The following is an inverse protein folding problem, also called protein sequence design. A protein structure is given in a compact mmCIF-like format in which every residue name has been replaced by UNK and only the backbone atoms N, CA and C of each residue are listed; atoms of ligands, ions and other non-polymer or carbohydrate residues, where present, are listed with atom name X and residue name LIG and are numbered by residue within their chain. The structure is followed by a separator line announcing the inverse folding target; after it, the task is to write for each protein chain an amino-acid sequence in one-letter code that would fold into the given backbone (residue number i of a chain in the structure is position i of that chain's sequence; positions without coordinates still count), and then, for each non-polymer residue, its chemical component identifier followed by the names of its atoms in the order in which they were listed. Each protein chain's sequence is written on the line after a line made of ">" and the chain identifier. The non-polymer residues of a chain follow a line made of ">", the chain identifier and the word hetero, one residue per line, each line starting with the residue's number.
data_IF_438440282011
#
_entry.id   IF_438440282011
#
_cell.length_a   1.000
_cell.length_b   1.000
_cell.length_c   1.000
_cell.angle_alpha   90.00
_cell.angle_beta   90.00
_cell.angle_gamma   90.00
#
_symmetry.space_group_name_H-M   'P 1'
#
loop_
_entity.id
_entity.type
_entity.pdbx_description
1 polymer ?
#
# COMPACT_ATOMS: atom_id res chain seq x y z
N UNK A 1 18.74 -9.87 -32.08
CA UNK A 1 20.26 -9.18 -32.40
C UNK A 1 20.97 -10.36 -31.58
N UNK A 2 22.10 -11.09 -32.44
CA UNK A 2 23.01 -11.62 -31.37
C UNK A 2 23.66 -10.69 -29.84
N UNK A 3 23.86 -11.14 -29.09
CA UNK A 3 24.82 -10.65 -27.93
C UNK A 3 26.00 -10.64 -28.44
N UNK A 4 26.18 -8.70 -28.70
CA UNK A 4 27.92 -8.67 -28.88
C UNK A 4 28.28 -8.51 -27.74
N UNK A 5 29.28 -8.61 -28.13
CA UNK A 5 30.54 -9.23 -27.16
C UNK A 5 30.94 -7.18 -26.40
N UNK A 6 31.13 -6.34 -27.22
CA UNK A 6 31.20 -5.12 -26.52
C UNK A 6 30.50 -4.49 -27.10
N UNK A 7 29.90 -3.47 -26.16
CA UNK A 7 29.58 -1.68 -26.61
C UNK A 7 29.93 -0.47 -26.02
N UNK A 8 31.08 -0.06 -27.01
CA UNK A 8 31.76 1.07 -27.04
C UNK A 8 33.16 0.30 -26.00
N UNK A 9 33.30 0.54 -24.95
CA UNK A 9 34.09 0.29 -24.00
C UNK A 9 33.95 -0.99 -22.81
N UNK A 10 32.51 -1.12 -22.86
CA UNK A 10 31.92 -2.33 -21.69
C UNK A 10 31.79 -2.91 -22.54
N UNK A 11 32.05 -4.41 -21.30
CA UNK A 11 32.52 -5.61 -21.94
C UNK A 11 31.11 -6.21 -22.00
N UNK A 12 30.24 -6.81 -22.39
CA UNK A 12 28.54 -7.16 -22.17
C UNK A 12 29.12 -8.77 -21.75
N UNK A 13 27.70 -8.91 -21.12
CA UNK A 13 27.76 -9.70 -19.60
C UNK A 13 26.71 -10.79 -20.18
N UNK A 14 25.51 -10.14 -20.49
CA UNK A 14 23.86 -10.82 -20.48
C UNK A 14 23.15 -9.67 -21.17
N UNK A 15 21.71 -10.06 -22.05
CA UNK A 15 20.62 -9.16 -22.12
C UNK A 15 19.80 -9.12 -20.69
N UNK A 16 19.61 -7.42 -20.63
CA UNK A 16 18.36 -7.47 -19.53
C UNK A 16 17.47 -7.17 -19.66
N UNK A 17 16.99 -6.70 -20.85
CA UNK A 17 15.70 -6.68 -21.40
C UNK A 17 16.08 -6.12 -23.12
N UNK A 18 14.73 -6.98 -23.52
CA UNK A 18 14.30 -6.01 -24.89
C UNK A 18 13.02 -5.21 -25.27
N UNK A 19 13.10 -3.72 -25.62
CA UNK A 19 11.54 -3.51 -25.74
C UNK A 19 11.51 -3.00 -27.64
N UNK A 20 10.75 -2.42 -27.75
CA UNK A 20 10.17 -2.45 -29.35
C UNK A 20 11.54 -1.19 -30.18
N UNK A 21 11.69 -0.81 -29.34
CA UNK A 21 13.17 0.53 -29.68
C UNK A 21 14.66 0.42 -29.60
N UNK A 22 14.46 -0.43 -28.10
CA UNK A 22 15.98 -0.25 -27.47
C UNK A 22 16.09 -2.15 -26.53
N UNK A 23 17.38 -2.29 -26.68
CA UNK A 23 17.51 -3.32 -26.07
C UNK A 23 18.60 -2.91 -24.64
N UNK A 24 18.36 -3.54 -23.44
CA UNK A 24 19.14 -3.22 -22.56
C UNK A 24 19.93 -4.52 -21.97
N UNK A 25 21.52 -4.34 -21.76
CA UNK A 25 22.33 -4.96 -21.70
C UNK A 25 22.95 -4.77 -20.20
N UNK A 26 23.14 -5.83 -19.63
CA UNK A 26 24.43 -6.19 -18.65
C UNK A 26 26.14 -6.03 -19.14
N UNK A 27 26.65 -5.00 -18.63
CA UNK A 27 28.08 -4.94 -19.38
C UNK A 27 28.83 -4.75 -17.59
N UNK A 28 29.71 -5.09 -18.20
CA UNK A 28 31.43 -4.44 -17.05
C UNK A 28 32.10 -3.41 -18.06
N UNK A 29 32.32 -2.31 -16.72
CA UNK A 29 33.19 -1.03 -16.98
C UNK A 29 34.79 -1.63 -16.82
N UNK A 30 35.77 -1.70 -17.45
CA UNK A 30 36.94 -2.21 -17.12
C UNK A 30 37.64 -0.75 -16.69
N UNK A 31 37.68 -0.09 -16.47
CA UNK A 31 38.42 1.68 -16.38
C UNK A 31 37.34 1.31 -14.29
N UNK A 32 36.34 1.46 -14.69
CA UNK A 32 35.54 1.46 -13.30
C UNK A 32 35.18 1.08 -12.38
N UNK A 33 35.60 -0.43 -13.24
CA UNK A 33 35.42 -1.54 -12.01
C UNK A 33 34.27 -1.94 -11.55
N UNK A 34 33.13 -1.87 -12.34
CA UNK A 34 31.88 -1.99 -12.14
C UNK A 34 30.83 -2.30 -12.83
N UNK A 35 29.69 -3.23 -12.28
CA UNK A 35 28.66 -3.56 -13.50
C UNK A 35 27.90 -2.25 -13.71
N UNK A 36 27.17 -2.08 -14.84
CA UNK A 36 26.15 -1.11 -15.42
C UNK A 36 25.33 -1.82 -16.37
N UNK A 37 24.43 -0.80 -16.58
CA UNK A 37 23.38 -1.40 -17.27
C UNK A 37 23.17 -0.04 -18.88
N UNK A 38 23.39 -0.79 -19.67
CA UNK A 38 23.52 -0.40 -21.06
C UNK A 38 22.30 -0.49 -22.15
N UNK A 39 21.55 0.72 -22.54
CA UNK A 39 20.43 0.77 -23.15
C UNK A 39 20.46 1.63 -24.58
N UNK A 40 20.62 0.39 -25.32
CA UNK A 40 20.90 0.48 -26.93
C UNK A 40 19.81 1.19 -27.94
N UNK A 41 19.85 1.72 -28.61
CA UNK A 41 18.55 1.87 -29.59
C UNK A 41 18.67 1.14 -31.09
N UNK A 42 17.84 0.66 -31.03
CA UNK A 42 17.73 -0.35 -32.53
C UNK A 42 18.21 -0.14 -33.47
N UNK A 43 19.07 -0.38 -34.20
CA UNK A 43 19.74 0.01 -35.49
C UNK A 43 18.25 0.44 -36.85
N UNK A 44 17.55 -0.79 -36.73
CA UNK A 44 16.21 -0.26 -37.63
C UNK A 44 15.64 0.65 -37.06
N UNK A 45 15.49 0.98 -35.82
CA UNK A 45 14.98 2.43 -35.60
C UNK A 45 15.87 3.62 -35.90
N UNK A 46 16.90 3.52 -35.98
CA UNK A 46 17.71 4.20 -36.06
C UNK A 46 18.13 5.02 -37.72
N UNK A 47 17.92 3.66 -38.22
CA UNK A 47 17.78 4.01 -39.97
C UNK A 47 16.35 4.88 -40.62
N UNK A 48 15.25 4.31 -39.58
CA UNK A 48 14.19 5.01 -39.98
C UNK A 48 14.17 7.04 -39.98
N UNK A 49 14.45 7.36 -40.65
CA UNK A 49 14.28 9.38 -40.74
C UNK A 49 14.02 9.64 -39.80
N UNK A 50 12.49 9.59 -39.92
CA UNK A 50 11.49 10.45 -38.84
C UNK A 50 11.87 9.71 -37.22
N UNK A 51 11.67 7.92 -37.23
CA UNK A 51 11.71 7.60 -36.07
C UNK A 51 13.01 7.94 -35.17
N UNK A 52 14.50 7.78 -36.07
CA UNK A 52 15.82 7.92 -35.45
C UNK A 52 16.03 9.38 -35.06
N UNK A 53 15.11 10.43 -35.53
CA UNK A 53 15.35 11.86 -35.54
C UNK A 53 14.78 11.45 -34.00
N UNK A 54 13.18 10.53 -33.55
CA UNK A 54 12.57 11.37 -32.32
C UNK A 54 13.69 10.22 -31.47
N UNK A 55 13.67 9.02 -31.69
CA UNK A 55 14.45 8.49 -30.35
C UNK A 55 16.35 8.50 -29.98
N UNK A 56 16.87 9.66 -31.00
CA UNK A 56 17.86 10.46 -31.02
C UNK A 56 18.04 11.15 -29.64
N UNK A 57 16.70 12.17 -30.30
CA UNK A 57 16.31 13.31 -29.49
C UNK A 57 15.85 13.00 -27.90
N UNK A 58 14.87 11.73 -27.66
CA UNK A 58 14.90 11.40 -26.75
C UNK A 58 15.80 10.97 -25.92
N UNK A 59 17.02 10.21 -26.33
CA UNK A 59 18.11 9.65 -25.72
C UNK A 59 19.37 11.15 -25.49
N UNK A 60 19.04 12.44 -26.23
CA UNK A 60 20.03 13.39 -25.68
C UNK A 60 19.22 13.96 -24.62
N UNK A 61 18.01 14.26 -24.14
CA UNK A 61 17.48 14.34 -23.68
C UNK A 61 17.65 13.90 -22.38
N UNK A 62 17.59 12.24 -21.97
CA UNK A 62 18.00 11.32 -21.40
C UNK A 62 19.48 11.87 -20.92
N UNK A 63 20.61 11.69 -21.53
CA UNK A 63 21.79 11.77 -21.89
C UNK A 63 22.10 13.12 -21.16
N UNK A 64 21.27 14.39 -21.53
CA UNK A 64 21.67 15.79 -20.71
C UNK A 64 21.29 16.02 -19.29
N UNK A 65 20.78 14.71 -18.11
CA UNK A 65 20.37 14.81 -17.31
C UNK A 65 21.84 14.04 -16.58
N UNK A 66 22.69 13.07 -17.59
CA UNK A 66 24.13 12.57 -16.96
C UNK A 66 24.77 13.27 -15.98
N UNK A 67 25.07 13.27 -14.86
CA UNK A 67 25.45 14.22 -13.33
C UNK A 67 24.58 15.35 -12.83
N UNK A 68 23.43 15.56 -13.42
CA UNK A 68 22.70 16.43 -12.93
C UNK A 68 21.40 16.12 -12.04
N UNK A 69 20.94 14.51 -12.46
CA UNK A 69 20.19 13.98 -11.35
C UNK A 69 20.49 12.98 -10.55
N UNK A 70 21.28 13.44 -9.12
CA UNK A 70 22.09 12.33 -8.23
C UNK A 70 20.96 12.44 -7.07
N UNK A 71 20.33 11.51 -6.54
CA UNK A 71 19.40 10.90 -5.48
C UNK A 71 19.34 9.77 -5.73
N UNK A 72 18.85 8.64 -4.28
CA UNK A 72 19.00 7.71 -4.10
C UNK A 72 18.36 6.80 -4.68
N UNK A 73 16.77 7.30 -5.06
CA UNK A 73 16.14 6.37 -5.99
C UNK A 73 15.92 6.74 -7.32
N UNK A 74 16.71 7.76 -7.60
CA UNK A 74 16.57 7.91 -9.36
C UNK A 74 18.00 6.80 -9.96
N UNK A 75 17.42 6.19 -10.67
CA UNK A 75 19.08 5.72 -11.74
C UNK A 75 19.79 6.59 -12.10
N UNK A 76 21.60 6.45 -11.67
CA UNK A 76 22.19 7.43 -12.19
C UNK A 76 22.54 7.12 -13.37
N UNK A 77 22.69 8.39 -14.77
CA UNK A 77 23.16 7.83 -15.56
C UNK A 77 24.87 8.30 -15.47
N UNK A 78 25.90 7.32 -16.27
CA UNK A 78 27.19 7.36 -16.08
C UNK A 78 27.51 8.06 -17.14
N UNK A 79 26.86 7.71 -18.64
CA UNK A 79 27.83 7.55 -19.59
C UNK A 79 26.77 7.91 -20.98
N UNK A 80 27.19 8.63 -22.01
CA UNK A 80 26.13 8.41 -23.56
C UNK A 80 26.82 8.53 -24.39
N UNK A 81 26.45 8.19 -25.32
CA UNK A 81 26.86 8.15 -27.11
C UNK A 81 26.23 8.60 -27.82
N UNK A 82 25.88 9.06 -28.69
CA UNK A 82 24.72 9.33 -29.71
C UNK A 82 24.63 9.80 -30.74
N UNK A 83 24.83 9.13 -31.80
CA UNK A 83 25.28 8.68 -33.06
C UNK A 83 24.85 8.27 -33.76
N UNK A 84 24.75 8.28 -35.21
CA UNK A 84 23.83 7.74 -36.02
C UNK A 84 23.92 6.51 -36.48
N UNK A 85 25.29 5.87 -36.34
CA UNK A 85 25.57 4.44 -36.39
C UNK A 85 25.41 3.52 -35.06
N UNK A 86 25.53 4.20 -34.01
CA UNK A 86 25.22 3.61 -32.48
C UNK A 86 24.92 4.88 -31.24
N UNK A 87 23.36 4.15 -31.02
CA UNK A 87 23.37 5.61 -30.01
C UNK A 87 22.82 4.12 -29.07
N UNK A 88 23.91 4.74 -27.35
CA UNK A 88 23.56 4.02 -26.41
C UNK A 88 23.53 5.09 -24.94
N UNK A 89 23.23 4.46 -24.55
CA UNK A 89 22.89 5.48 -22.32
C UNK A 89 23.85 4.63 -21.97
N UNK A 90 24.42 5.21 -21.12
CA UNK A 90 25.27 3.70 -19.91
C UNK A 90 24.96 4.48 -18.21
N UNK A 91 24.12 3.61 -17.31
CA UNK A 91 23.33 3.84 -16.48
C UNK A 91 24.13 3.04 -15.27
N UNK A 92 23.43 2.97 -13.94
CA UNK A 92 23.42 2.12 -12.74
C UNK A 92 22.54 1.16 -13.10
N UNK A 93 23.46 0.05 -12.54
CA UNK A 93 22.84 -1.41 -12.99
C UNK A 93 22.37 -1.74 -11.72
N UNK A 94 20.81 -1.92 -11.53
CA UNK A 94 20.29 -2.20 -10.43
C UNK A 94 19.51 -3.39 -10.63
N UNK A 95 19.85 -4.24 -9.55
CA UNK A 95 19.57 -5.96 -10.00
C UNK A 95 18.32 -6.06 -9.82
N UNK A 96 17.30 -5.83 -8.92
CA UNK A 96 15.76 -6.20 -8.43
C UNK A 96 14.87 -6.50 -8.97
N UNK A 97 15.47 -6.17 -10.66
CA UNK A 97 14.26 -5.77 -11.63
C UNK A 97 13.22 -4.53 -11.29
N UNK A 98 12.14 -5.09 -12.15
CA UNK A 98 11.15 -4.00 -12.31
C UNK A 98 10.08 -4.11 -11.34
N UNK A 99 8.86 -3.29 -11.47
CA UNK A 99 7.43 -3.31 -10.60
C UNK A 99 6.88 -4.16 -11.54
N UNK A 100 6.98 -4.78 -12.53
CA UNK A 100 6.04 -5.46 -13.87
C UNK A 100 5.03 -6.42 -13.46
N UNK A 101 6.33 -7.17 -12.09
CA UNK A 101 5.59 -8.62 -11.69
C UNK A 101 4.74 -8.57 -11.10
N UNK A 102 5.04 -7.39 -10.50
CA UNK A 102 3.80 -7.25 -8.80
C UNK A 102 2.15 -6.66 -9.67
N UNK A 103 2.24 -6.07 -11.05
CA UNK A 103 0.66 -5.78 -11.70
C UNK A 103 0.35 -6.86 -11.69
N UNK A 104 -0.17 -8.28 -11.23
CA UNK A 104 -0.72 -9.00 -11.58
C UNK A 104 -1.78 -9.77 -10.50
N UNK A 105 -2.65 -9.95 -10.25
CA UNK A 105 -3.45 -10.84 -9.13
C UNK A 105 -2.87 -11.46 -8.14
N UNK A 106 -2.01 -12.42 -8.79
CA UNK A 106 -1.68 -13.44 -8.15
C UNK A 106 -0.07 -13.16 -7.50
N UNK A 107 0.03 -12.30 -7.81
CA UNK A 107 1.72 -11.60 -7.53
C UNK A 107 1.92 -10.10 -6.46
N UNK A 108 0.88 -9.93 -5.97
CA UNK A 108 0.62 -8.40 -5.73
C UNK A 108 1.65 -8.02 -4.38
N UNK A 109 2.06 -7.26 -4.12
CA UNK A 109 3.00 -7.21 -3.15
C UNK A 109 1.91 -6.38 -1.67
N UNK A 110 2.75 -6.62 -0.55
CA UNK A 110 1.78 -6.18 0.79
C UNK A 110 1.88 -4.69 0.24
N UNK A 111 0.79 -4.17 1.26
CA UNK A 111 0.17 -3.17 1.43
C UNK A 111 1.50 -1.88 2.06
N UNK A 112 1.86 -2.51 2.91
CA UNK A 112 3.11 -1.86 3.18
C UNK A 112 4.11 -1.36 2.58
N UNK A 113 4.91 -2.42 2.20
CA UNK A 113 5.87 -1.80 1.36
C UNK A 113 5.39 -1.33 0.06
N UNK A 114 4.63 -1.71 -0.49
CA UNK A 114 3.74 -0.54 -1.13
C UNK A 114 3.75 1.10 -1.04
N UNK A 115 3.47 1.09 -0.09
CA UNK A 115 2.89 2.70 0.37
C UNK A 115 4.51 3.05 0.50
N UNK A 116 5.13 2.00 1.02
CA UNK A 116 6.65 2.32 1.59
C UNK A 116 7.11 3.10 0.04
N UNK A 117 7.32 1.93 -1.20
CA UNK A 117 8.08 2.57 -2.39
C UNK A 117 7.03 3.29 -2.86
N UNK A 118 5.64 4.12 -3.14
CA UNK A 118 5.08 4.56 -3.65
C UNK A 118 5.86 5.67 -2.84
N UNK A 119 5.86 6.26 -1.43
CA UNK A 119 5.87 7.37 -0.63
C UNK A 119 7.48 7.78 -1.24
N UNK A 120 8.39 6.88 -1.54
CA UNK A 120 9.79 6.61 -1.86
C UNK A 120 9.64 7.02 -3.38
N UNK A 121 8.94 6.52 -4.35
CA UNK A 121 8.89 7.42 -5.67
C UNK A 121 8.29 9.21 -5.64
N UNK A 122 7.39 9.30 -4.77
CA UNK A 122 6.67 10.33 -4.28
C UNK A 122 8.45 11.56 -3.84
N UNK A 123 9.00 11.31 -3.53
CA UNK A 123 10.47 12.02 -3.23
C UNK A 123 11.08 12.36 -3.99
N UNK A 124 11.51 11.27 -4.56
CA UNK A 124 12.48 11.18 -6.12
C UNK A 124 11.48 12.13 -7.28
N UNK A 125 10.45 12.17 -6.63
CA UNK A 125 9.64 13.07 -8.76
C UNK A 125 9.99 14.29 -8.11
N UNK A 126 9.89 14.66 -6.63
CA UNK A 126 9.55 15.54 -5.63
C UNK A 126 11.21 16.37 -6.28
N UNK A 127 12.08 15.90 -6.06
CA UNK A 127 13.52 16.42 -6.24
C UNK A 127 13.37 16.36 -7.87
N UNK A 128 13.15 15.69 -8.56
CA UNK A 128 13.56 15.87 -10.23
C UNK A 128 12.50 17.28 -10.47
N UNK A 129 11.32 17.45 -10.42
CA UNK A 129 10.32 18.55 -10.44
C UNK A 129 11.10 20.09 -9.56
N UNK A 130 11.80 19.95 -8.82
CA UNK A 130 12.53 20.71 -7.87
C UNK A 130 13.66 21.33 -9.47
N UNK A 131 14.28 20.53 -9.69
CA UNK A 131 15.43 20.84 -11.11
C UNK A 131 14.39 21.33 -12.33
N UNK A 132 13.15 21.13 -12.08
CA UNK A 132 12.48 21.66 -13.64
C UNK A 132 11.99 20.78 -14.59
N UNK A 133 12.65 19.36 -13.94
CA UNK A 133 12.46 18.02 -14.79
C UNK A 133 10.89 17.38 -14.40
N UNK A 134 10.17 16.92 -15.62
CA UNK A 134 8.55 16.34 -15.44
C UNK A 134 9.20 14.67 -16.41
N UNK A 135 9.15 13.64 -15.68
CA UNK A 135 9.42 12.50 -16.33
C UNK A 135 8.38 12.00 -17.28
N UNK A 136 7.09 12.46 -17.64
CA UNK A 136 6.22 11.75 -18.44
C UNK A 136 5.59 10.12 -18.93
N UNK A 137 6.62 9.33 -18.34
CA UNK A 137 6.63 8.13 -18.20
C UNK A 137 6.58 7.29 -16.94
N UNK A 138 6.00 7.40 -16.07
CA UNK A 138 6.22 6.73 -14.95
C UNK A 138 5.06 5.81 -15.08
N UNK A 139 5.57 4.41 -15.09
CA UNK A 139 4.98 2.96 -14.98
C UNK A 139 5.57 2.13 -14.46
N UNK A 140 5.33 0.75 -14.21
CA UNK A 140 5.95 -0.23 -13.06
C UNK A 140 6.94 -0.25 -13.67
N UNK A 141 7.37 -0.78 -15.03
CA UNK A 141 8.68 -0.96 -16.36
C UNK A 141 9.51 -0.11 -15.71
N UNK A 142 9.76 1.15 -15.21
CA UNK A 142 10.48 2.25 -14.92
C UNK A 142 10.89 2.57 -13.26
N UNK A 143 10.00 1.88 -13.21
CA UNK A 143 10.43 1.52 -11.05
C UNK A 143 11.02 0.10 -11.03
N UNK A 144 12.69 0.43 -10.61
CA UNK A 144 13.11 -0.63 -10.20
C UNK A 144 13.27 -1.12 -8.72
N UNK A 145 13.96 -2.06 -8.28
CA UNK A 145 13.92 -3.07 -6.81
C UNK A 145 15.23 -2.69 -7.04
N UNK A 146 16.07 -2.32 -6.12
CA UNK A 146 17.16 -2.61 -5.82
C UNK A 146 18.12 -3.56 -5.38
N UNK A 147 17.33 -4.57 -4.45
CA UNK A 147 17.57 -5.66 -4.69
C UNK A 147 16.59 -7.11 -4.98
N UNK A 148 16.80 -8.22 -5.10
CA UNK A 148 15.56 -9.23 -5.43
C UNK A 148 15.23 -9.76 -4.15
N UNK A 149 15.46 -9.23 -3.05
CA UNK A 149 13.78 -9.57 -1.80
C UNK A 149 13.31 -8.14 -1.47
N UNK A 150 12.26 -8.89 -2.28
CA UNK A 150 10.82 -7.67 -2.36
C UNK A 150 10.24 -7.61 -0.59
N UNK A 151 10.76 -7.83 0.25
CA UNK A 151 10.44 -7.59 1.26
C UNK A 151 11.18 -6.13 2.19
N UNK A 152 12.40 -6.06 1.75
CA UNK A 152 13.54 -5.05 2.23
C UNK A 152 14.06 -3.84 1.35
N UNK A 153 14.04 -4.02 -0.02
CA UNK A 153 15.34 -3.50 -1.14
C UNK A 153 15.01 -1.81 -1.12
N UNK A 154 15.72 -1.49 -1.64
CA UNK A 154 15.44 0.09 -1.59
C UNK A 154 14.58 -0.24 -3.56
N UNK A 155 14.00 1.08 -3.76
CA UNK A 155 13.35 1.54 -5.35
C UNK A 155 14.82 2.66 -5.88
N UNK A 156 14.49 2.69 -7.31
CA UNK A 156 14.91 3.73 -8.01
C UNK A 156 14.15 3.77 -9.52
N UNK A 157 13.96 5.12 -9.81
CA UNK A 157 13.05 5.60 -10.88
C UNK A 157 14.38 5.56 -12.26
N UNK A 158 13.74 5.18 -13.07
CA UNK A 158 14.70 5.00 -14.67
C UNK A 158 13.89 5.74 -15.62
N UNK A 159 14.35 5.80 -16.72
CA UNK A 159 14.08 6.03 -18.41
C UNK A 159 13.69 7.48 -18.15
N UNK A 160 14.61 8.30 -17.75
CA UNK A 160 13.80 9.99 -17.93
C UNK A 160 13.57 10.37 -19.48
N UNK A 161 13.49 9.61 -20.50
CA UNK A 161 13.77 9.75 -22.27
C UNK A 161 12.57 10.80 -22.52
N UNK A 162 11.59 10.57 -21.84
CA UNK A 162 10.33 11.28 -22.18
C UNK A 162 10.84 12.79 -21.27
N UNK A 163 11.28 12.94 -21.07
CA UNK A 163 11.42 14.08 -19.77
C UNK A 163 11.15 15.34 -20.57
N UNK A 164 10.52 16.32 -19.79
CA UNK A 164 10.21 18.03 -19.87
C UNK A 164 11.03 18.99 -19.34
N UNK A 165 11.66 19.38 -19.76
CA UNK A 165 12.06 20.85 -19.52
C UNK A 165 11.52 22.18 -19.04
N UNK A 166 11.62 22.94 -17.96
CA UNK A 166 10.56 24.26 -17.93
C UNK A 166 11.09 24.94 -19.01
N UNK A 167 12.13 25.11 -18.85
CA UNK A 167 13.03 26.23 -20.04
C UNK A 167 12.66 25.91 -21.94
N UNK A 168 11.61 25.81 -21.64
CA UNK A 168 11.41 26.61 -23.23
C UNK A 168 10.81 25.78 -24.53
N UNK A 169 10.50 24.62 -24.44
CA UNK A 169 9.69 24.22 -25.16
C UNK A 169 8.42 23.22 -25.29
N UNK A 170 7.35 23.96 -25.71
CA UNK A 170 6.02 23.43 -25.85
C UNK A 170 6.06 22.31 -26.58
N UNK A 171 6.56 20.45 -26.05
CA UNK A 171 6.68 19.71 -26.95
C UNK A 171 4.90 19.12 -26.68
N UNK A 172 4.84 18.85 -27.89
CA UNK A 172 3.36 18.37 -28.50
C UNK A 172 3.23 16.86 -27.90
N UNK A 173 2.69 15.99 -27.01
CA UNK A 173 2.62 14.59 -27.19
C UNK A 173 2.89 14.07 -28.07
N UNK A 174 4.05 12.87 -28.40
CA UNK A 174 4.11 12.56 -29.70
C UNK A 174 2.84 10.68 -28.89
N UNK A 175 1.84 11.30 -29.58
CA UNK A 175 0.54 10.12 -29.10
C UNK A 175 0.88 9.20 -30.13
N UNK A 176 1.35 9.73 -31.81
CA UNK A 176 1.09 8.47 -32.72
C UNK A 176 2.48 8.05 -32.68
N UNK A 177 2.00 6.73 -31.82
CA UNK A 177 2.99 5.29 -32.27
C UNK A 177 3.70 5.00 -31.31
N UNK A 178 3.04 4.80 -29.91
CA UNK A 178 4.26 4.00 -29.61
C UNK A 178 3.25 3.82 -28.13
N UNK A 179 3.25 2.11 -28.24
CA UNK A 179 2.12 1.59 -27.14
C UNK A 179 0.84 2.30 -26.61
N UNK A 180 0.39 0.99 -25.28
CA UNK A 180 -1.03 1.66 -24.54
C UNK A 180 -0.84 2.68 -24.19
N UNK A 181 -1.63 3.71 -24.05
CA UNK A 181 -1.69 5.40 -23.38
C UNK A 181 -2.11 4.72 -21.59
N UNK A 182 -1.66 3.33 -21.25
CA UNK A 182 -2.90 3.10 -20.24
C UNK A 182 -2.04 4.10 -18.78
N UNK A 183 -0.48 4.42 -18.71
CA UNK A 183 -0.68 5.29 -17.49
C UNK A 183 -0.29 6.93 -17.96
N UNK A 184 -0.59 7.15 -19.02
CA UNK A 184 -0.98 8.60 -19.61
C UNK A 184 -1.88 9.80 -18.86
N UNK A 185 -1.44 10.65 -18.62
CA UNK A 185 -2.72 11.70 -17.93
C UNK A 185 -3.61 12.13 -18.97
N UNK A 186 -4.66 12.56 -18.65
CA UNK A 186 -5.49 13.44 -19.46
C UNK A 186 -5.04 14.72 -20.16
N UNK A 187 -4.44 14.92 -19.90
CA UNK A 187 -3.49 16.26 -20.57
C UNK A 187 -2.70 15.73 -21.41
N UNK A 188 -1.82 14.71 -21.16
CA UNK A 188 -0.59 13.76 -22.06
C UNK A 188 -1.95 13.52 -23.34
N UNK A 189 -2.70 12.87 -23.36
CA UNK A 189 -3.65 12.30 -24.41
C UNK A 189 -4.18 13.07 -25.23
N UNK A 190 -4.50 14.22 -24.58
CA UNK A 190 -4.81 15.28 -25.04
C UNK A 190 -4.11 15.95 -25.54
N UNK A 191 -2.93 16.04 -25.79
CA UNK A 191 -1.91 17.04 -25.92
C UNK A 191 -1.57 18.16 -25.56
N UNK A 192 -2.53 18.37 -24.40
CA UNK A 192 -2.58 19.96 -23.37
C UNK A 192 -1.16 20.22 -22.93
N UNK A 193 -0.24 21.42 -22.50
CA UNK A 193 0.53 21.65 -21.56
C UNK A 193 0.48 20.87 -20.80
N UNK A 194 2.11 20.31 -20.27
CA UNK A 194 1.99 19.35 -19.13
C UNK A 194 2.83 20.20 -17.92
N UNK A 195 2.85 19.41 -17.14
CA UNK A 195 3.39 20.12 -15.63
C UNK A 195 3.51 18.82 -14.90
N UNK A 196 4.50 19.00 -13.79
CA UNK A 196 4.68 18.05 -12.42
C UNK A 196 3.50 16.71 -12.43
N UNK A 197 2.15 17.57 -12.42
CA UNK A 197 0.80 16.78 -12.33
C UNK A 197 0.69 15.59 -13.01
N UNK A 198 1.45 15.86 -14.62
CA UNK A 198 1.11 14.87 -14.94
C UNK A 198 1.51 13.79 -14.68
N UNK A 199 2.83 13.34 -13.68
CA UNK A 199 3.35 12.41 -13.03
C UNK A 199 2.62 11.72 -11.68
N UNK A 200 2.21 12.88 -11.03
CA UNK A 200 1.21 12.91 -10.25
C UNK A 200 0.04 11.54 -10.42
N UNK A 201 -0.71 11.70 -11.60
CA UNK A 201 -1.35 11.06 -12.43
C UNK A 201 -1.15 9.70 -12.53
N UNK A 202 0.42 9.69 -13.33
CA UNK A 202 0.72 8.13 -13.84
C UNK A 202 1.17 7.50 -12.45
N UNK A 203 1.97 7.82 -11.53
CA UNK A 203 1.99 7.36 -10.27
C UNK A 203 0.91 7.08 -9.59
N UNK A 204 -0.57 7.39 -9.61
CA UNK A 204 -1.50 6.99 -8.92
C UNK A 204 -2.33 5.97 -9.77
N UNK A 205 -2.06 5.64 -10.89
CA UNK A 205 -2.40 4.83 -11.83
C UNK A 205 -1.19 3.65 -11.58
N UNK A 206 -0.35 3.78 -11.22
CA UNK A 206 0.82 2.81 -10.93
C UNK A 206 0.20 2.32 -9.34
N UNK A 207 0.21 2.87 -8.46
CA UNK A 207 0.06 3.21 -7.05
C UNK A 207 -1.70 1.82 -7.37
N UNK A 208 -2.66 2.48 -8.05
CA UNK A 208 -3.75 1.32 -8.13
C UNK A 208 -3.62 -0.23 -8.89
N UNK A 209 -2.83 -0.08 -10.38
CA UNK A 209 -2.69 -1.57 -10.35
C UNK A 209 -1.79 -2.43 -9.57
N UNK A 210 -0.57 -1.99 -8.57
CA UNK A 210 -0.01 -2.48 -7.90
C UNK A 210 -0.89 -3.16 -6.50
N UNK A 211 -1.67 -2.60 -6.53
CA UNK A 211 -2.47 -2.85 -5.25
C UNK A 211 -3.65 -3.66 -5.53
N UNK A 212 -3.96 -3.79 -6.69
CA UNK A 212 -5.29 -4.80 -7.49
C UNK A 212 -4.94 -5.89 -8.90
N UNK A 213 -3.32 -5.43 -8.93
CA UNK A 213 -3.31 -6.49 -10.22
C UNK A 213 -3.88 -5.92 -11.75
N UNK A 214 -4.59 -4.84 -11.72
CA UNK A 214 -5.78 -4.13 -12.64
C UNK A 214 -5.20 -2.73 -13.50
N UNK A 215 -5.29 -2.39 -14.38
CA UNK A 215 -5.15 -1.08 -14.70
C UNK A 215 -6.64 -0.82 -14.45
N UNK A 216 -6.81 0.57 -13.88
CA UNK A 216 -7.64 1.63 -14.02
C UNK A 216 -8.63 1.58 -15.17
N UNK A 217 -8.37 1.74 -16.42
CA UNK A 217 -8.87 1.56 -17.32
C UNK A 217 -8.48 0.32 -18.31
N UNK A 218 -9.19 0.05 -19.28
CA UNK A 218 -9.31 -1.32 -19.69
C UNK A 218 -10.15 -1.14 -21.00
N UNK A 219 -9.48 -1.06 -22.39
CA UNK A 219 -10.57 -0.73 -23.73
C UNK A 219 -9.54 -1.48 -24.62
N UNK A 220 -10.12 -1.74 -25.22
CA UNK A 220 -9.81 -2.75 -26.47
C UNK A 220 -8.93 -1.64 -27.60
N UNK A 221 -9.23 -0.73 -27.77
CA UNK A 221 -8.25 0.01 -28.48
C UNK A 221 -7.87 1.19 -27.96
N UNK A 222 -6.70 1.73 -28.94
CA UNK A 222 -6.74 3.13 -28.09
C UNK A 222 -7.54 4.75 -27.92
N UNK A 223 -8.68 4.67 -29.14
CA UNK A 223 -9.52 5.31 -29.02
C UNK A 223 -10.36 5.39 -27.62
N UNK A 224 -11.14 4.32 -27.39
CA UNK A 224 -11.47 4.24 -26.79
C UNK A 224 -10.74 4.47 -25.07
N UNK A 225 -9.33 4.09 -24.66
CA UNK A 225 -8.49 3.96 -23.68
C UNK A 225 -8.36 5.28 -23.41
N UNK A 226 -8.66 6.33 -24.31
CA UNK A 226 -8.53 7.59 -24.57
C UNK A 226 -9.36 8.37 -23.87
N UNK A 227 -10.76 7.67 -24.39
CA UNK A 227 -11.75 7.88 -23.34
C UNK A 227 -12.36 7.92 -22.31
N UNK A 228 -11.71 6.55 -22.07
CA UNK A 228 -11.61 6.51 -20.36
C UNK A 228 -11.06 6.94 -19.55
N UNK A 229 -10.02 7.06 -20.11
CA UNK A 229 -8.75 8.13 -19.54
C UNK A 229 -9.17 9.47 -19.24
N UNK A 230 -9.80 10.19 -20.16
CA UNK A 230 -10.60 11.81 -20.36
C UNK A 230 -11.88 12.15 -19.64
N UNK A 231 -12.55 10.32 -19.50
CA UNK A 231 -14.07 10.98 -18.73
C UNK A 231 -14.41 10.16 -17.79
N UNK A 232 -14.02 8.94 -17.85
CA UNK A 232 -14.12 8.15 -16.84
C UNK A 232 -13.84 7.97 -15.31
N UNK A 233 -14.59 7.43 -14.57
CA UNK A 233 -13.74 7.24 -13.14
C UNK A 233 -13.52 5.57 -12.65
N UNK A 234 -12.00 5.66 -12.38
CA UNK A 234 -11.91 4.26 -11.82
C UNK A 234 -12.68 3.82 -10.97
N UNK A 235 -13.11 2.40 -10.86
CA UNK A 235 -13.55 1.81 -9.35
C UNK A 235 -12.76 1.73 -8.43
N UNK A 236 -12.85 2.00 -7.11
CA UNK A 236 -12.10 1.91 -6.21
C UNK A 236 -11.37 0.45 -6.26
N UNK A 237 -9.93 0.99 -5.63
CA UNK A 237 -8.99 -0.09 -5.65
C UNK A 237 -9.37 -1.17 -4.43
N UNK A 238 -10.42 -1.11 -3.44
CA UNK A 238 -11.07 -1.96 -2.47
C UNK A 238 -11.98 -2.75 -2.99
N UNK A 239 -13.19 -2.73 -4.25
CA UNK A 239 -13.59 -3.38 -4.63
C UNK A 239 -13.37 -4.25 -5.22
N UNK A 240 -11.76 -4.45 -5.54
CA UNK A 240 -10.91 -6.11 -5.78
C UNK A 240 -10.04 -6.37 -4.48
N UNK A 241 -9.36 -5.36 -3.39
CA UNK A 241 -8.94 -6.20 -2.72
C UNK A 241 -9.38 -5.39 -1.07
N UNK A 242 -10.55 -6.09 -0.25
CA UNK A 242 -10.91 -5.51 0.25
C UNK A 242 -10.44 -5.21 1.64
N UNK A 243 -8.82 -5.58 1.68
CA UNK A 243 -7.74 -5.19 2.48
C UNK A 243 -7.11 -4.16 2.67
N UNK A 244 -7.60 -3.24 1.13
CA UNK A 244 -6.98 -1.91 1.41
C UNK A 244 -8.21 -1.28 1.54
N UNK A 245 -7.22 -0.48 2.91
CA UNK A 245 -8.45 0.93 3.37
C UNK A 245 -8.77 1.73 2.89
N UNK A 246 -10.31 2.13 3.31
CA UNK A 246 -10.68 3.78 2.18
C UNK A 246 -10.29 4.88 1.96
N UNK A 247 -8.87 5.49 3.02
CA UNK A 247 -8.18 6.39 2.81
C UNK A 247 -6.99 5.89 1.44
N UNK A 248 -6.25 4.77 1.15
CA UNK A 248 -5.86 4.64 0.00
C UNK A 248 -6.72 4.96 -0.94
N UNK A 249 -7.70 4.51 -1.07
CA UNK A 249 -8.69 4.29 -2.54
C UNK A 249 -9.08 6.00 -2.39
N UNK A 250 -9.44 7.29 -1.51
CA UNK A 250 -9.14 8.41 -1.68
C UNK A 250 -8.21 9.54 -1.82
N UNK A 251 -7.15 8.47 -2.04
CA UNK A 251 -5.56 9.08 -2.19
C UNK A 251 -5.61 8.87 -3.73
N UNK A 252 -5.67 7.46 -4.19
CA UNK A 252 -5.14 7.21 -5.80
C UNK A 252 -6.46 7.98 -6.31
N UNK A 253 -8.05 8.01 -6.17
CA UNK A 253 -9.15 8.59 -6.79
C UNK A 253 -8.21 10.22 -6.51
N UNK A 254 -7.95 10.87 -5.97
CA UNK A 254 -7.13 12.20 -6.32
C UNK A 254 -6.09 12.58 -6.72
N UNK A 255 -5.35 11.74 -6.22
CA UNK A 255 -3.91 11.35 -7.77
C UNK A 255 -4.22 11.36 -9.25
N UNK A 256 -5.54 10.90 -9.53
CA UNK A 256 -5.96 10.55 -10.90
C UNK A 256 -7.19 11.30 -11.07
N UNK A 257 -7.29 12.21 -10.53
CA UNK A 257 -8.46 13.11 -10.86
C UNK A 257 -8.13 14.37 -12.07
N UNK A 258 -9.17 14.10 -13.37
CA UNK A 258 -8.89 14.58 -14.28
C UNK A 258 -8.71 16.29 -14.24
N UNK A 259 -9.01 16.69 -13.38
CA UNK A 259 -9.32 18.17 -13.44
C UNK A 259 -7.78 18.40 -12.51
N UNK A 260 -7.23 19.43 -12.90
CA UNK A 260 -5.89 20.17 -12.59
C UNK A 260 -6.18 20.65 -11.06
N UNK A 261 -7.08 21.14 -10.70
CA UNK A 261 -7.49 21.95 -9.53
C UNK A 261 -7.64 21.26 -8.64
N UNK A 262 -8.27 19.56 -9.28
CA UNK A 262 -9.12 19.04 -7.89
C UNK A 262 -7.83 17.80 -8.09
N UNK A 263 -6.60 17.27 -8.46
CA UNK A 263 -5.43 16.53 -8.36
C UNK A 263 -4.86 17.52 -7.34
N UNK A 264 -4.36 16.55 -6.75
CA UNK A 264 -2.61 17.02 -5.65
C UNK A 264 -1.81 17.89 -6.67
N UNK A 265 -2.30 19.33 -5.65
CA UNK A 265 -1.18 20.47 -6.29
C UNK A 265 0.48 20.26 -6.29
N UNK A 266 1.01 19.55 -5.49
CA UNK A 266 2.22 19.44 -5.10
C UNK A 266 2.52 17.74 -4.76
N UNK A 267 3.79 17.44 -4.86
CA UNK A 267 4.34 16.01 -4.43
C UNK A 267 4.22 16.40 -2.94
N UNK A 268 4.47 17.15 -2.21
CA UNK A 268 4.47 16.94 -1.04
C UNK A 268 3.17 16.64 -0.15
N UNK A 269 1.80 17.16 -0.50
CA UNK A 269 0.60 16.97 -0.54
C UNK A 269 0.16 15.57 -0.42
N UNK A 270 0.62 15.25 -1.61
CA UNK A 270 0.46 13.35 -1.79
C UNK A 270 1.41 12.73 -0.90
N UNK A 271 2.56 12.92 -0.84
CA UNK A 271 3.64 12.25 0.03
C UNK A 271 2.96 12.16 1.83
N UNK A 272 2.35 13.71 1.66
CA UNK A 272 1.91 13.43 3.12
C UNK A 272 0.52 12.91 3.70
N UNK A 273 -0.43 12.81 2.64
CA UNK A 273 -1.70 11.98 2.54
C UNK A 273 -1.11 10.14 2.70
N UNK A 274 -0.25 9.97 1.95
CA UNK A 274 0.46 8.62 2.20
C UNK A 274 0.95 8.56 3.26
N UNK A 275 1.96 9.34 4.10
CA UNK A 275 2.32 9.36 5.33
C UNK A 275 1.18 9.06 6.37
N UNK A 276 0.38 9.88 5.88
CA UNK A 276 -0.86 9.44 7.12
C UNK A 276 -1.47 8.27 7.02
N UNK A 277 -1.67 7.78 5.67
CA UNK A 277 -2.60 6.55 5.63
C UNK A 277 -1.32 5.99 6.53
N UNK A 278 -0.26 5.84 6.33
CA UNK A 278 0.57 4.41 6.93
C UNK A 278 0.66 4.95 8.36
N UNK A 279 0.58 5.82 8.56
CA UNK A 279 0.82 5.95 10.26
C UNK A 279 -0.85 5.61 10.66
N UNK A 280 -1.62 5.73 10.05
CA UNK A 280 -2.63 5.55 10.36
C UNK A 280 -3.33 3.85 11.04
N UNK A 281 -2.68 3.39 9.89
CA UNK A 281 -2.46 1.54 9.85
C UNK A 281 -1.61 1.61 11.07
N UNK A 282 -0.13 1.66 10.69
CA UNK A 282 0.63 1.13 12.16
C UNK A 282 0.01 1.74 13.09
N UNK A 283 -0.50 3.15 13.66
CA UNK A 283 -1.50 3.25 14.98
C UNK A 283 -2.65 2.19 15.18
N UNK A 284 -3.52 1.79 13.94
CA UNK A 284 -4.09 0.33 14.21
C UNK A 284 -3.58 -0.67 14.19
N UNK A 285 -2.15 -0.73 13.74
CA UNK A 285 -1.18 -2.14 13.96
C UNK A 285 -0.76 -2.17 15.25
N UNK A 286 -0.12 -0.87 16.09
CA UNK A 286 0.83 -0.81 17.25
C UNK A 286 -0.62 -0.65 18.47
N UNK A 287 -2.27 -0.79 18.23
CA UNK A 287 -3.17 -1.04 18.95
C UNK A 287 -3.70 -2.55 18.28
N UNK A 288 -3.27 -2.95 17.98
CA UNK A 288 -2.38 -4.90 18.15
C UNK A 288 -1.31 -5.14 18.83
N UNK A 289 -0.49 -4.42 19.56
CA UNK A 289 0.25 -4.80 20.90
C UNK A 289 0.68 -6.25 21.33
N UNK A 290 -0.18 -7.11 21.06
CA UNK A 290 -0.02 -8.21 20.92
C UNK A 290 0.61 -9.17 20.51
N UNK A 291 1.94 -9.89 20.64
CA UNK A 291 1.82 -10.74 19.57
C UNK A 291 0.67 -11.82 19.85
N UNK A 292 0.27 -12.44 18.25
CA UNK A 292 -0.78 -13.52 18.34
C UNK A 292 0.05 -14.92 19.29
N UNK A 293 1.19 -15.04 19.33
CA UNK A 293 1.93 -16.11 20.47
C UNK A 293 0.87 -15.79 21.82
N UNK A 294 1.34 -13.93 22.65
CA UNK A 294 0.92 -13.77 23.82
C UNK A 294 -0.68 -13.92 23.81
N UNK A 295 -1.46 -13.84 22.69
CA UNK A 295 -3.03 -13.66 22.57
C UNK A 295 -3.40 -15.24 22.71
N UNK A 296 -2.66 -16.53 22.28
CA UNK A 296 -3.17 -17.82 22.28
C UNK A 296 -2.77 -17.94 23.45
N UNK A 297 -1.49 -17.88 24.59
CA UNK A 297 -1.50 -17.87 25.44
C UNK A 297 -2.37 -17.61 26.45
N UNK A 298 -2.81 -16.24 26.21
CA UNK A 298 -3.60 -15.44 27.37
C UNK A 298 -4.64 -16.44 27.26
N UNK A 299 -5.50 -16.22 26.30
CA UNK A 299 -6.91 -16.98 25.90
C UNK A 299 -6.93 -18.41 26.64
N UNK A 300 -5.76 -18.94 25.86
CA UNK A 300 -5.47 -20.44 26.62
C UNK A 300 -5.61 -20.58 28.30
N UNK A 301 -5.03 -19.70 29.18
CA UNK A 301 -4.99 -19.13 30.30
C UNK A 301 -6.54 -18.98 30.84
N UNK A 302 -7.48 -18.28 30.54
CA UNK A 302 -8.72 -18.58 30.96
C UNK A 302 -9.69 -19.16 31.38
N UNK A 303 -10.23 -19.15 32.08
CA UNK A 303 -11.43 -20.61 32.72
C UNK A 303 -12.56 -20.45 31.68
N UNK A 304 -13.15 -19.18 31.19
CA UNK A 304 -13.64 -19.27 30.32
C UNK A 304 -13.47 -20.31 28.97
N UNK A 305 -12.15 -19.88 28.77
CA UNK A 305 -11.75 -21.13 27.58
C UNK A 305 -11.15 -22.50 27.52
N UNK A 306 -11.82 -23.03 29.16
CA UNK A 306 -11.00 -24.03 29.70
C UNK A 306 -11.16 -25.34 28.53
N UNK A 307 -12.76 -25.07 27.97
CA UNK A 307 -13.41 -26.37 27.07
C UNK A 307 -13.18 -26.18 25.44
N UNK A 308 -12.45 -25.25 25.08
CA UNK A 308 -11.69 -25.09 24.02
C UNK A 308 -10.49 -25.56 23.14
N UNK A 309 -10.67 -26.03 22.13
CA UNK A 309 -9.41 -26.92 20.99
C UNK A 309 -8.64 -25.68 21.07
N UNK A 310 -7.31 -25.83 20.68
CA UNK A 310 -6.09 -25.35 20.16
C UNK A 310 -6.83 -24.22 19.63
N UNK A 311 -7.10 -25.00 18.34
CA UNK A 311 -7.71 -24.26 16.85
C UNK A 311 -9.18 -23.36 17.03
N UNK A 312 -9.81 -23.60 18.14
CA UNK A 312 -10.92 -23.07 18.27
C UNK A 312 -10.31 -21.57 19.05
N UNK A 313 -9.03 -21.75 19.47
CA UNK A 313 -8.56 -20.45 20.34
C UNK A 313 -8.10 -19.88 19.27
N UNK A 314 -7.06 -20.12 18.27
CA UNK A 314 -6.21 -19.51 17.15
C UNK A 314 -7.46 -19.18 16.36
N UNK A 315 -9.02 -19.70 16.16
CA UNK A 315 -10.03 -18.97 15.79
C UNK A 315 -10.25 -17.46 16.39
N UNK A 316 -10.09 -17.54 17.94
CA UNK A 316 -10.56 -16.42 18.66
C UNK A 316 -9.63 -15.21 18.42
N UNK A 317 -8.09 -15.54 18.55
CA UNK A 317 -7.38 -14.93 18.04
C UNK A 317 -7.20 -14.17 17.30
N UNK A 318 -7.75 -14.48 15.58
CA UNK A 318 -8.41 -14.18 14.57
C UNK A 318 -9.27 -13.11 14.42
N UNK A 319 -10.33 -12.72 15.24
CA UNK A 319 -11.30 -12.51 15.68
C UNK A 319 -12.12 -11.12 16.62
N UNK A 320 -10.85 -11.67 17.66
CA UNK A 320 -10.57 -10.81 18.81
C UNK A 320 -9.85 -9.51 18.43
N UNK A 321 -10.29 -8.09 19.21
CA UNK A 321 -9.45 -7.09 19.07
C UNK A 321 -9.07 -7.56 20.62
N UNK A 322 -7.92 -6.19 20.38
CA UNK A 322 -6.69 -6.34 21.66
C UNK A 322 -6.44 -4.57 22.08
N UNK A 323 -6.49 -4.42 23.48
CA UNK A 323 -6.58 -2.74 23.37
C UNK A 323 -5.98 -3.06 24.83
N UNK A 324 -4.87 -1.60 24.97
CA UNK A 324 -4.58 -1.46 26.52
C UNK A 324 -4.83 -0.45 26.48
N UNK A 325 -5.86 -0.15 27.67
CA UNK A 325 -6.77 1.55 27.86
C UNK A 325 -5.48 1.69 28.84
N UNK A 326 -5.78 3.07 29.80
CA UNK A 326 -5.44 3.88 30.67
C UNK A 326 -6.05 3.69 31.72
N UNK A 327 -5.87 3.82 32.91
CA UNK A 327 -7.17 4.06 34.52
C UNK A 327 -7.49 5.19 33.72
N UNK A 328 -8.74 5.21 34.27
CA UNK A 328 -10.32 6.25 34.07
C UNK A 328 -10.77 6.08 32.76
N UNK A 329 -10.01 5.22 31.86
CA UNK A 329 -10.54 5.09 30.67
C UNK A 329 -11.97 4.42 30.37
N UNK A 330 -13.44 5.20 29.97
CA UNK A 330 -14.67 4.60 29.78
C UNK A 330 -14.64 3.45 29.26
N UNK A 331 -15.04 2.15 29.36
CA UNK A 331 -15.23 1.24 28.59
C UNK A 331 -16.34 0.98 27.58
N UNK A 332 -17.31 1.08 28.37
CA UNK A 332 -18.65 0.67 28.27
C UNK A 332 -19.42 1.93 28.91
N UNK A 333 -20.63 2.23 28.70
CA UNK A 333 -21.75 3.50 29.23
C UNK A 333 -23.13 2.73 28.99
N UNK A 334 -23.42 3.12 30.48
CA UNK A 334 -25.33 2.92 30.61
C UNK A 334 -25.92 3.55 29.44
N UNK A 335 -26.92 2.42 29.33
CA UNK A 335 -27.85 2.83 28.17
C UNK A 335 -27.40 2.90 26.48
N UNK A 336 -26.21 3.18 26.50
CA UNK A 336 -25.47 3.08 24.84
C UNK A 336 -25.92 1.42 24.41
N UNK A 337 -26.16 1.05 22.60
CA UNK A 337 -25.91 0.32 22.53
C UNK A 337 -24.97 -0.36 22.32
N UNK A 338 -24.91 -1.75 22.51
CA UNK A 338 -24.01 -2.10 22.55
C UNK A 338 -24.08 -3.97 21.38
N UNK A 339 -22.81 -4.24 20.67
CA UNK A 339 -23.02 -5.02 19.71
C UNK A 339 -21.41 -5.74 19.58
N UNK A 340 -20.70 -6.02 20.94
CA UNK A 340 -19.67 -6.98 21.35
C UNK A 340 -19.62 -6.89 22.61
N UNK A 341 -18.76 -7.51 23.27
CA UNK A 341 -18.38 -7.76 24.79
C UNK A 341 -17.07 -8.12 24.50
N UNK A 342 -16.52 -8.34 26.19
CA UNK A 342 -15.14 -8.39 26.07
C UNK A 342 -14.79 -9.12 27.96
N UNK A 343 -13.19 -9.17 27.42
CA UNK A 343 -12.72 -9.98 28.37
C UNK A 343 -11.81 -9.03 29.14
N UNK A 344 -11.33 -9.20 30.91
CA UNK A 344 -10.42 -8.45 31.23
C UNK A 344 -9.23 -9.80 31.07
N UNK A 345 -8.14 -9.30 30.68
CA UNK A 345 -6.98 -10.18 30.23
C UNK A 345 -5.93 -9.46 31.51
N UNK A 346 -5.84 -8.33 31.85
CA UNK A 346 -4.83 -7.66 32.97
C UNK A 346 -5.67 -6.48 33.30
N UNK A 347 -5.27 -6.24 34.49
CA UNK A 347 -5.60 -4.66 35.04
C UNK A 347 -6.51 -4.95 36.26
N UNK A 348 -7.08 -4.16 36.50
CA UNK A 348 -8.85 -4.02 37.67
C UNK A 348 -9.98 -2.67 36.54
N UNK A 349 -10.99 -3.61 36.45
CA UNK A 349 -12.10 -2.74 35.54
C UNK A 349 -13.50 -2.68 36.92
N UNK A 350 -13.82 -1.17 36.99
CA UNK A 350 -15.09 -0.97 37.58
C UNK A 350 -16.15 -1.07 37.31
N UNK A 351 -17.39 -1.67 37.79
CA UNK A 351 -18.85 -1.78 37.07
C UNK A 351 -19.13 -0.36 37.84
N UNK A 352 -20.01 0.57 37.35
CA UNK A 352 -21.04 1.70 37.68
C UNK A 352 -22.26 1.31 37.37
N UNK A 353 -23.66 1.42 37.89
CA UNK A 353 -24.67 2.11 37.95
C UNK A 353 -25.16 3.23 38.83
N UNK A 354 -25.68 4.13 37.96
CA UNK A 354 -26.04 5.13 38.69
C UNK A 354 -25.46 5.45 39.76
N UNK A 355 -24.07 6.29 39.54
CA UNK A 355 -23.03 6.28 40.43
C UNK A 355 -22.56 5.24 41.96
N UNK A 356 -23.03 4.45 41.93
CA UNK A 356 -22.77 2.93 42.84
C UNK A 356 -21.95 2.27 41.96
N UNK A 357 -21.09 1.71 42.34
CA UNK A 357 -20.11 0.78 42.50
C UNK A 357 -20.47 -0.65 42.34
N UNK A 358 -20.61 -1.27 41.58
CA UNK A 358 -21.65 -2.49 41.78
C UNK A 358 -20.31 -4.12 41.70
N UNK A 359 -19.29 -3.71 41.22
CA UNK A 359 -18.02 -4.61 41.10
C UNK A 359 -17.13 -4.13 40.45
N UNK A 360 -15.74 -4.80 40.74
CA UNK A 360 -14.58 -4.77 40.11
C UNK A 360 -14.36 -6.15 39.75
N UNK A 361 -14.08 -5.98 38.42
CA UNK A 361 -13.76 -7.27 37.48
C UNK A 361 -12.24 -7.24 37.93
N UNK A 362 -12.03 -8.58 37.63
CA UNK A 362 -10.39 -8.81 37.44
C UNK A 362 -10.06 -9.96 36.46
N UNK A 363 -9.15 -9.88 35.84
CA UNK A 363 -8.65 -11.02 35.24
C UNK A 363 -9.33 -12.72 35.02
N UNK A 364 -9.49 -12.58 33.48
CA UNK A 364 -10.41 -13.29 33.70
C UNK A 364 -12.00 -13.29 33.49
N UNK A 365 -12.55 -12.19 33.99
CA UNK A 365 -13.72 -11.72 33.88
C UNK A 365 -14.48 -11.13 32.65
N UNK A 366 -15.32 -12.16 32.47
CA UNK A 366 -16.39 -11.44 30.73
C UNK A 366 -17.25 -10.22 31.22
N UNK A 367 -17.38 -9.20 30.38
CA UNK A 367 -18.41 -8.70 30.64
C UNK A 367 -19.04 -7.55 29.20
N UNK A 368 -20.21 -7.58 29.06
CA UNK A 368 -21.13 -6.87 28.27
C UNK A 368 -21.72 -7.62 27.74
N UNK A 369 -21.60 -8.98 27.76
CA UNK A 369 -22.35 -10.42 27.14
C UNK A 369 -23.35 -10.38 27.02
N UNK A 370 -24.58 -9.35 28.16
CA UNK A 370 -26.10 -10.04 27.71
C UNK A 370 -26.06 -8.57 26.76
N UNK A 371 -25.67 -7.49 25.73
CA UNK A 371 -25.83 -6.73 24.82
C UNK A 371 -25.74 -7.37 24.00
N UNK A 372 -25.46 -8.89 23.70
CA UNK A 372 -24.63 -9.58 22.27
C UNK A 372 -25.60 -11.01 22.86
N UNK A 373 -25.97 -11.61 23.63
CA UNK A 373 -26.59 -12.48 24.17
C UNK A 373 -28.16 -12.53 24.33
N UNK A 374 -28.60 -11.21 24.83
CA UNK A 374 -29.94 -11.21 25.39
C UNK A 374 -30.84 -10.72 24.20
N UNK A 375 -32.15 -11.52 23.77
CA UNK A 375 -33.43 -11.13 22.77
C UNK A 375 -34.06 -9.78 23.17
N UNK A 376 -33.62 -9.23 24.19
CA UNK A 376 -34.86 -8.77 24.58
C UNK A 376 -34.20 -7.03 25.20
N UNK A 377 -32.77 -7.15 25.24
CA UNK A 377 -32.18 -5.62 25.19
C UNK A 377 -30.95 -5.91 24.68
N UNK A 378 -30.77 -4.70 23.57
CA UNK A 378 -28.88 -4.66 23.04
C UNK A 378 -28.32 -3.93 23.34
N UNK A 379 -28.95 -2.97 24.78
CA UNK A 379 -28.25 -1.57 25.29
C UNK A 379 -27.54 -2.37 27.05
N UNK A 380 -26.35 -1.31 27.06
CA UNK A 380 -25.38 -2.05 28.14
C UNK A 380 -26.73 -1.24 29.15
N UNK A 381 -26.03 -1.75 30.64
CA UNK A 381 -26.68 -1.55 31.91
C UNK A 381 -26.13 -1.15 32.82
N UNK A 382 -24.67 -1.26 32.67
CA UNK A 382 -24.08 -0.01 33.71
C UNK A 382 -22.90 0.24 33.15
N UNK A 383 -21.76 1.28 33.58
CA UNK A 383 -20.62 1.66 33.25
C UNK A 383 -19.80 1.17 33.27
N UNK A 384 -18.43 0.84 32.64
CA UNK A 384 -17.58 0.06 32.60
C UNK A 384 -15.90 0.98 32.73
N UNK A 385 -15.70 0.94 33.68
CA UNK A 385 -13.91 1.95 33.84
C UNK A 385 -13.27 1.17 34.27
N UNK A 386 -11.84 1.69 33.20
CA UNK A 386 -10.76 0.81 34.32
C UNK A 386 -10.47 1.70 34.97
N UNK A 387 -9.45 0.88 36.19
CA UNK A 387 -9.14 1.43 37.61
C UNK A 387 -7.33 1.28 37.43
N UNK A 388 -6.95 0.48 36.82
CA UNK A 388 -6.04 0.31 36.43
C UNK A 388 -5.56 0.33 35.55
N UNK A 389 -4.09 0.32 34.28
CA UNK A 389 -3.75 0.16 33.25
C UNK A 389 -4.53 -1.02 32.72
N UNK A 390 -4.77 -1.58 31.76
CA UNK A 390 -6.04 -2.81 31.79
C UNK A 390 -5.79 -3.52 30.58
N UNK A 391 -5.79 -4.51 30.25
CA UNK A 391 -6.06 -5.49 28.72
C UNK A 391 -6.90 -5.92 28.58
N UNK A 392 -7.90 -5.63 27.30
CA UNK A 392 -9.02 -5.89 26.67
C UNK A 392 -8.91 -6.33 25.90
N UNK A 393 -10.05 -7.56 25.86
CA UNK A 393 -9.85 -8.38 24.88
C UNK A 393 -11.16 -8.51 24.10
N UNK A 394 -11.69 -7.73 22.91
CA UNK A 394 -12.91 -7.33 22.65
C UNK A 394 -13.61 -8.60 21.08
N UNK A 395 -14.55 -8.60 21.95
CA UNK A 395 -15.43 -10.01 20.48
C UNK A 395 -16.44 -9.15 20.21
N UNK A 396 -16.65 -8.82 18.87
CA UNK A 396 -18.13 -8.70 18.44
C UNK A 396 -19.22 -9.65 18.34
N UNK A 397 -20.28 -9.33 18.20
CA UNK A 397 -20.84 -10.23 17.76
C UNK A 397 -21.76 -10.90 16.93
N UNK A 398 -21.25 -9.82 15.74
CA UNK A 398 -21.31 -10.19 14.59
C UNK A 398 -20.25 -11.06 13.98
N UNK A 399 -19.11 -10.99 14.42
CA UNK A 399 -17.74 -11.85 14.45
C UNK A 399 -17.88 -13.24 14.79
N UNK A 400 -18.67 -13.28 15.76
CA UNK A 400 -18.87 -14.57 17.07
C UNK A 400 -20.46 -15.36 15.94
N UNK A 401 -21.32 -15.03 15.83
CA UNK A 401 -21.92 -15.51 14.83
C UNK A 401 -21.99 -15.75 13.42
N UNK A 402 -20.18 -15.38 12.81
CA UNK A 402 -19.59 -16.33 11.60
C UNK A 402 -18.59 -17.20 12.10
N UNK A 403 -18.19 -17.32 13.41
CA UNK A 403 -17.09 -18.18 13.89
C UNK A 403 -18.04 -20.04 13.66
N UNK A 404 -17.05 -20.51 13.55
CA UNK A 404 -17.28 -21.92 13.39
C UNK A 404 -18.12 -22.19 14.59
N UNK A 405 -18.93 -23.72 13.81
CA UNK A 405 -20.13 -23.88 14.73
C UNK A 405 -19.72 -24.40 16.00
N UNK A 406 -18.55 -25.31 16.05
CA UNK A 406 -17.98 -26.16 17.05
C UNK A 406 -17.83 -24.81 18.16
N UNK A 407 -16.96 -23.68 17.96
CA UNK A 407 -16.37 -22.61 18.79
C UNK A 407 -17.39 -21.52 19.11
N UNK A 408 -18.58 -21.52 18.28
CA UNK A 408 -19.81 -20.67 18.48
C UNK A 408 -20.31 -21.26 19.90
N UNK A 409 -20.50 -22.36 19.20
CA UNK A 409 -21.02 -23.59 20.82
C UNK A 409 -20.71 -23.55 21.65
N UNK A 410 -19.29 -23.87 21.78
CA UNK A 410 -18.38 -23.69 23.01
C UNK A 410 -18.51 -22.49 23.46
N UNK A 411 -19.02 -21.14 22.95
CA UNK A 411 -19.31 -19.53 23.77
C UNK A 411 -20.30 -20.02 24.42
N UNK A 412 -21.44 -20.24 23.83
CA UNK A 412 -22.96 -20.15 23.89
C UNK A 412 -23.08 -20.95 25.47
N UNK A 413 -22.09 -22.01 25.68
CA UNK A 413 -21.96 -23.19 26.76
C UNK A 413 -21.39 -22.67 27.99
N UNK A 414 -19.90 -21.65 27.83
CA UNK A 414 -19.36 -21.21 28.58
C UNK A 414 -20.32 -20.00 29.13
N UNK A 415 -21.01 -18.99 28.21
CA UNK A 415 -21.90 -18.05 28.64
C UNK A 415 -22.77 -18.54 30.29
N UNK A 416 -23.64 -19.49 29.76
CA UNK A 416 -24.34 -20.35 30.43
C UNK A 416 -23.76 -20.56 31.97
N UNK A 417 -22.40 -20.95 31.67
CA UNK A 417 -22.10 -20.88 32.93
C UNK A 417 -21.55 -20.17 33.86
N UNK A 418 -21.59 -18.81 32.74
CA UNK A 418 -20.92 -17.34 33.81
C UNK A 418 -22.41 -16.46 34.25
N UNK A 419 -23.09 -17.30 33.44
CA UNK A 419 -24.33 -16.30 33.71
C UNK A 419 -25.16 -17.10 35.20
N UNK A 420 -25.28 -18.32 35.08
CA UNK A 420 -25.46 -19.36 36.12
C UNK A 420 -24.54 -18.85 37.36
N UNK A 421 -23.50 -18.72 37.33
CA UNK A 421 -22.49 -18.47 38.83
C UNK A 421 -23.07 -16.96 39.48
N UNK A 422 -23.33 -16.17 38.38
CA UNK A 422 -23.49 -14.61 38.94
C UNK A 422 -25.49 -14.52 39.32
N UNK A 423 -26.39 -15.24 38.69
CA UNK A 423 -27.28 -15.49 39.46
C UNK A 423 -27.08 -16.27 40.38
N UNK A 424 -26.76 -17.17 41.11
CA UNK A 424 -26.19 -17.46 42.20
C UNK A 424 -25.81 -16.89 43.36
N UNK A 425 -24.75 -16.13 42.84
CA UNK A 425 -24.00 -15.16 43.66
C UNK A 425 -24.97 -13.96 44.09
N UNK A 426 -25.78 -13.60 42.88
CA UNK A 426 -26.72 -12.44 43.08
C UNK A 426 -28.12 -13.23 44.22
N UNK A 427 -28.38 -14.03 44.23
CA UNK A 427 -29.03 -14.90 44.64
C UNK A 427 -28.83 -15.19 46.02
N UNK A 428 -27.79 -15.32 46.50
CA UNK A 428 -26.88 -15.09 47.91
C UNK A 428 -26.85 -14.16 48.34
N UNK A 429 -26.22 -13.28 47.67
CA UNK A 429 -26.65 -11.67 48.64
C UNK A 429 -27.85 -11.51 48.67
N UNK A 430 -28.91 -11.60 48.15
CA UNK A 430 -30.46 -11.47 48.61
C UNK A 430 -31.04 -12.10 49.51
N UNK A 431 -30.66 -13.35 49.66
CA UNK A 431 -30.71 -13.76 50.81
C UNK A 431 -29.54 -13.73 51.88
N UNK A 432 -29.05 -12.49 51.81
CA UNK A 432 -27.88 -12.14 52.81
C UNK A 432 -28.33 -10.72 53.59
N UNK A 433 -29.41 -10.40 53.41
CA UNK A 433 -30.24 -9.04 53.62
C UNK A 433 -31.48 -9.31 54.02
#
# INVERSE_FOLDING_TARGET
>A
MEQPDKIGKYEVRSRLGQGATSTVWLAWDPFAQREVAIKVISQEVLRDKERGKLYRHLLVNEASLAGKLVHPHIVQIHDAVVDDALSYIVMEYVAGGTLEPFCTPDNLLPLDRLVEIIFKCTRALDYAYHLGITHRDIKPANILLAASDNLGGDIKISDFGAALFSSGEVTRTQVSGIGSPAYMSPQQVREMPLNHQTDIYSLGVVMYQLLTGRLPFQASNNYSMVYQITHDAPPPPSDFRREIPGNLDAIIARAMQKDLGARYASWEEFSHDLAQAFRNKQLKARERDFADTEKYETLRGLSFFADFSDVEIWEVVRFSDWDQVAPETVIMKDGEPGDYFCFLADGEVRINKRGRILSILTPGDCFGEMAVISQTSSNRNADVVAQTPAKIITIRGDALRQASEVCRMHFYAAFLGVLANRLALANARLASV
#
